data_IF_089450150775
#
_entry.id   IF_089450150775
#
_cell.length_a   1.000
_cell.length_b   1.000
_cell.length_c   1.000
_cell.angle_alpha   90.00
_cell.angle_beta   90.00
_cell.angle_gamma   90.00
#
_symmetry.space_group_name_H-M   'P 1'
#
loop_
_entity.id
_entity.type
_entity.pdbx_description
1 polymer ?
#
# COMPACT_ATOMS: atom_id res chain seq x y z
N UNK A 1 -32.11 -46.00 -6.86
CA UNK A 1 -31.47 -44.52 -7.27
C UNK A 1 -31.79 -43.53 -6.28
N UNK A 2 -31.01 -43.17 -5.54
CA UNK A 2 -30.61 -42.25 -4.24
C UNK A 2 -30.27 -40.80 -5.18
N UNK A 3 -30.80 -39.82 -5.34
CA UNK A 3 -30.49 -38.35 -5.81
C UNK A 3 -30.32 -38.08 -4.42
N UNK A 4 -28.88 -37.67 -4.39
CA UNK A 4 -28.34 -36.31 -3.22
C UNK A 4 -28.19 -35.44 -4.16
N UNK A 5 -29.53 -34.54 -3.54
CA UNK A 5 -29.61 -33.09 -3.71
C UNK A 5 -28.52 -32.51 -3.21
N UNK A 6 -27.87 -31.81 -3.46
CA UNK A 6 -26.44 -30.80 -2.92
C UNK A 6 -26.95 -29.89 -2.33
N UNK A 7 -27.60 -29.50 -1.30
CA UNK A 7 -27.85 -28.19 -0.66
C UNK A 7 -26.57 -27.33 -1.15
N UNK A 8 -26.54 -26.84 -1.95
CA UNK A 8 -26.07 -25.55 -1.86
C UNK A 8 -26.23 -24.22 -1.03
N UNK A 9 -25.41 -23.98 -0.55
CA UNK A 9 -25.69 -23.19 0.95
C UNK A 9 -26.66 -21.41 0.16
N UNK A 10 -27.55 -21.08 0.30
CA UNK A 10 -27.76 -19.84 -0.53
C UNK A 10 -26.74 -18.90 -0.41
N UNK A 11 -25.66 -18.55 -0.91
CA UNK A 11 -25.39 -17.32 -1.08
C UNK A 11 -26.03 -16.11 -1.74
N UNK A 12 -26.67 -15.12 -0.78
CA UNK A 12 -27.25 -14.31 -1.91
C UNK A 12 -26.69 -13.57 -2.82
N UNK A 13 -27.13 -13.65 -3.91
CA UNK A 13 -26.51 -13.52 -5.23
C UNK A 13 -25.36 -12.20 -5.23
N UNK A 14 -24.08 -11.89 -4.56
CA UNK A 14 -23.53 -10.86 -4.41
C UNK A 14 -23.39 -10.13 -5.93
N UNK A 15 -23.66 -8.66 -6.41
CA UNK A 15 -23.37 -8.28 -7.49
C UNK A 15 -22.31 -8.53 -7.96
N UNK A 16 -21.71 -9.59 -8.94
CA UNK A 16 -20.29 -9.28 -9.40
C UNK A 16 -19.94 -9.00 -10.48
N UNK A 17 -20.82 -7.73 -10.56
CA UNK A 17 -20.80 -7.29 -12.56
C UNK A 17 -19.41 -5.72 -11.86
N UNK A 18 -18.87 -5.27 -13.13
CA UNK A 18 -18.50 -4.14 -12.70
C UNK A 18 -18.88 -2.87 -12.35
N UNK A 19 -18.21 -2.11 -11.37
CA UNK A 19 -19.04 -0.87 -10.74
C UNK A 19 -17.95 0.05 -11.09
N UNK A 20 -18.54 1.06 -11.90
CA UNK A 20 -17.59 2.41 -11.82
C UNK A 20 -18.19 2.99 -10.71
N UNK A 21 -17.22 3.74 -9.94
CA UNK A 21 -17.04 4.40 -9.31
C UNK A 21 -16.92 6.20 -9.25
N UNK A 22 -17.41 7.17 -9.31
CA UNK A 22 -17.39 8.64 -9.68
C UNK A 22 -16.36 8.99 -8.67
N UNK A 23 -16.25 9.82 -9.28
CA UNK A 23 -14.70 10.96 -8.97
C UNK A 23 -15.75 11.54 -7.73
N UNK A 24 -14.74 11.78 -6.65
CA UNK A 24 -15.37 12.52 -5.36
C UNK A 24 -14.86 14.00 -5.53
N UNK A 25 -13.50 14.50 -6.24
CA UNK A 25 -13.51 15.87 -6.45
C UNK A 25 -11.83 15.73 -6.98
N UNK A 26 -11.15 17.05 -7.50
CA UNK A 26 -10.60 17.24 -8.29
C UNK A 26 -9.70 18.38 -7.92
N UNK A 27 -8.44 18.36 -7.61
CA UNK A 27 -8.29 19.45 -6.83
C UNK A 27 -6.67 19.62 -7.40
N UNK A 28 -5.72 20.47 -7.01
CA UNK A 28 -4.59 21.48 -7.40
C UNK A 28 -3.32 20.92 -6.12
N UNK A 29 -2.89 19.66 -5.56
CA UNK A 29 -2.03 20.23 -4.81
C UNK A 29 -1.07 21.35 -5.02
N UNK A 30 -0.16 21.45 -3.48
CA UNK A 30 0.73 22.92 -3.53
C UNK A 30 1.92 22.02 -3.71
N UNK A 31 2.82 23.08 -5.08
CA UNK A 31 4.05 22.34 -5.18
C UNK A 31 5.06 23.42 -4.49
N UNK A 32 5.98 22.85 -4.09
CA UNK A 32 6.90 23.44 -3.24
C UNK A 32 8.09 23.90 -3.95
N UNK A 33 8.69 24.53 -3.37
CA UNK A 33 10.50 24.36 -4.13
C UNK A 33 11.06 23.42 -4.43
N UNK A 34 11.66 22.83 -5.52
CA UNK A 34 12.55 21.74 -5.46
C UNK A 34 13.89 22.15 -4.33
N UNK A 35 14.69 20.88 -3.90
CA UNK A 35 14.94 20.85 -2.60
C UNK A 35 16.22 19.46 -3.36
N UNK A 36 17.45 20.11 -3.19
CA UNK A 36 18.65 19.09 -3.98
C UNK A 36 19.56 18.38 -2.66
N UNK A 37 19.15 17.13 -2.51
CA UNK A 37 19.70 16.37 -1.01
C UNK A 37 21.30 16.93 -1.16
N UNK A 38 21.92 16.58 -2.23
CA UNK A 38 23.49 17.16 -1.56
C UNK A 38 23.48 18.27 -0.95
N UNK A 39 22.94 19.56 -0.54
CA UNK A 39 22.83 20.41 0.61
C UNK A 39 22.74 20.02 1.74
N UNK A 40 22.03 18.69 1.82
CA UNK A 40 22.28 17.96 3.03
C UNK A 40 23.79 17.10 3.48
N UNK A 41 24.79 17.10 2.89
CA UNK A 41 25.89 16.50 2.88
C UNK A 41 27.12 17.66 3.89
N UNK A 42 27.68 17.02 5.02
CA UNK A 42 28.32 15.99 5.22
C UNK A 42 27.13 15.02 6.59
N UNK A 43 25.71 15.29 6.46
CA UNK A 43 25.06 15.44 8.18
C UNK A 43 24.30 13.84 7.33
N UNK A 44 24.77 12.72 8.24
CA UNK A 44 23.93 12.50 8.94
C UNK A 44 23.27 12.58 10.25
N UNK A 45 22.04 12.66 10.40
CA UNK A 45 21.57 12.81 11.34
C UNK A 45 21.02 12.27 12.26
N UNK A 46 22.21 11.57 13.05
CA UNK A 46 22.15 10.46 14.66
C UNK A 46 21.70 11.04 15.98
N UNK A 47 20.76 12.33 15.76
CA UNK A 47 20.01 12.73 16.80
C UNK A 47 18.39 11.85 16.94
N UNK A 48 18.55 11.26 18.53
CA UNK A 48 17.36 10.66 18.88
C UNK A 48 16.24 11.47 18.53
N UNK A 49 15.25 10.38 17.66
CA UNK A 49 13.85 11.16 16.91
C UNK A 49 13.10 10.53 18.89
N UNK A 50 12.16 11.78 19.59
CA UNK A 50 11.62 10.82 20.53
C UNK A 50 10.33 10.59 20.14
N UNK A 51 10.41 9.11 21.18
CA UNK A 51 9.46 8.14 20.70
C UNK A 51 8.20 8.19 20.03
N UNK A 52 7.64 8.50 19.37
CA UNK A 52 6.28 8.82 18.37
C UNK A 52 5.72 7.26 18.45
N UNK A 53 4.35 6.93 18.83
CA UNK A 53 3.53 5.99 18.29
C UNK A 53 2.54 6.82 17.41
N UNK A 54 2.21 6.41 16.60
CA UNK A 54 1.08 6.70 15.48
C UNK A 54 -0.16 6.66 15.86
N UNK A 55 -1.07 7.44 15.51
CA UNK A 55 -2.52 7.16 15.99
C UNK A 55 -3.00 5.41 16.14
N UNK A 56 -3.09 5.22 17.34
CA UNK A 56 -3.64 3.72 17.49
C UNK A 56 -4.71 3.36 16.24
N UNK A 57 -4.27 2.10 15.75
CA UNK A 57 -4.85 1.81 14.36
C UNK A 57 -6.22 1.97 15.18
N UNK A 58 -7.37 1.91 14.43
CA UNK A 58 -8.68 2.03 14.98
C UNK A 58 -9.22 0.53 14.98
N UNK A 59 -9.16 -0.36 16.31
CA UNK A 59 -10.19 -1.53 16.53
C UNK A 59 -10.48 -1.95 14.97
N UNK A 60 -10.55 -2.83 14.19
CA UNK A 60 -11.18 -3.89 13.51
C UNK A 60 -12.47 -3.90 13.21
N UNK A 61 -13.42 -3.02 12.65
CA UNK A 61 -14.37 -3.57 12.45
C UNK A 61 -14.60 -5.52 12.15
N UNK A 62 -15.06 -6.14 12.30
CA UNK A 62 -15.39 -7.95 12.20
C UNK A 62 -15.51 -7.27 10.72
N UNK A 63 -15.02 -8.37 9.71
CA UNK A 63 -15.71 -8.65 8.48
C UNK A 63 -17.19 -9.38 8.66
N UNK A 64 -17.93 -9.00 7.96
CA UNK A 64 -19.54 -9.73 8.58
C UNK A 64 -19.08 -11.13 7.75
N UNK A 65 -19.75 -12.38 8.61
CA UNK A 65 -19.86 -13.51 8.48
C UNK A 65 -18.40 -14.27 7.91
N UNK A 66 -17.61 -14.64 8.79
CA UNK A 66 -16.05 -15.82 8.82
C UNK A 66 -17.08 -17.38 9.56
N UNK A 67 -17.33 -17.70 8.62
CA UNK A 67 -17.73 -19.25 8.92
C UNK A 67 -16.33 -19.69 8.73
N UNK A 68 -15.97 -21.04 10.29
CA UNK A 68 -14.82 -20.97 10.39
C UNK A 68 -14.50 -22.25 9.20
N UNK A 69 -13.63 -22.37 8.08
CA UNK A 69 -13.42 -23.34 7.23
C UNK A 69 -12.15 -23.99 7.17
N UNK A 70 -12.47 -25.58 7.61
CA UNK A 70 -11.66 -26.18 7.64
C UNK A 70 -10.58 -26.33 6.16
N UNK A 71 -9.86 -25.67 5.68
CA UNK A 71 -9.65 -25.95 4.21
C UNK A 71 -7.78 -26.47 4.39
N UNK A 72 -7.96 -27.56 3.93
CA UNK A 72 -6.74 -28.46 4.05
C UNK A 72 -5.85 -27.39 3.60
N UNK A 73 -4.20 -27.99 4.28
CA UNK A 73 -3.24 -26.89 4.43
C UNK A 73 -3.06 -27.61 2.92
N UNK A 74 -2.90 -26.93 2.05
CA UNK A 74 -1.85 -27.17 0.65
C UNK A 74 -0.63 -27.38 0.99
N UNK A 75 -0.46 -29.05 -0.13
CA UNK A 75 1.43 -29.10 0.46
C UNK A 75 2.41 -28.02 0.33
N UNK A 76 2.85 -28.02 1.76
CA UNK A 76 3.88 -27.07 1.58
C UNK A 76 5.09 -27.89 0.24
N UNK A 77 5.47 -26.98 -0.76
CA UNK A 77 6.41 -27.06 -1.44
C UNK A 77 7.85 -26.43 -0.64
N UNK A 78 8.22 -27.39 -0.02
CA UNK A 78 9.90 -26.85 0.10
C UNK A 78 10.59 -26.59 -1.17
N UNK A 79 10.32 -25.18 -1.39
CA UNK A 79 11.06 -24.38 -2.61
C UNK A 79 12.71 -24.79 -1.67
N UNK A 80 13.83 -25.41 -2.09
CA UNK A 80 14.51 -25.69 -2.10
C UNK A 80 15.10 -24.68 -3.55
N UNK A 81 14.97 -23.26 -3.38
CA UNK A 81 15.40 -22.70 -4.24
C UNK A 81 16.72 -21.95 -3.26
N UNK A 82 17.88 -22.41 -3.56
CA UNK A 82 18.97 -21.95 -2.91
C UNK A 82 18.68 -20.41 -3.61
N UNK A 83 18.74 -19.63 -2.44
CA UNK A 83 18.71 -18.16 -2.62
C UNK A 83 19.87 -17.75 -2.52
N UNK A 84 20.60 -17.31 -3.61
CA UNK A 84 21.96 -17.12 -3.83
C UNK A 84 22.06 -15.16 -2.96
N UNK A 85 22.63 -15.33 -1.76
CA UNK A 85 22.54 -14.14 -0.81
C UNK A 85 23.27 -13.13 -1.68
N UNK A 86 22.67 -12.15 -2.50
CA UNK A 86 23.61 -10.53 -2.93
C UNK A 86 24.16 -9.98 -1.85
N UNK A 87 25.00 -8.76 -1.86
CA UNK A 87 25.01 -7.54 -1.07
C UNK A 87 24.23 -7.59 0.09
N UNK A 88 24.81 -7.94 1.44
CA UNK A 88 24.23 -8.21 2.87
C UNK A 88 24.06 -6.70 3.53
N UNK A 89 24.03 -5.97 3.98
CA UNK A 89 23.79 -4.78 4.64
C UNK A 89 23.10 -4.15 5.69
N UNK A 90 23.84 -3.37 6.36
CA UNK A 90 22.99 -3.01 7.51
C UNK A 90 22.06 -2.02 7.09
N UNK A 91 20.50 -1.79 7.49
CA UNK A 91 19.86 -0.84 6.90
C UNK A 91 19.77 -0.11 8.08
N UNK A 92 18.71 1.29 8.09
CA UNK A 92 18.63 1.98 8.81
C UNK A 92 18.30 1.51 10.44
N UNK A 93 18.76 1.76 11.91
CA UNK A 93 18.56 2.02 12.59
C UNK A 93 17.35 1.81 13.73
N UNK A 94 16.63 1.70 14.23
CA UNK A 94 15.36 1.99 14.93
C UNK A 94 15.91 2.82 15.54
N UNK A 95 14.80 4.05 15.00
CA UNK A 95 14.75 5.67 15.24
C UNK A 95 13.69 5.78 16.51
N UNK A 96 13.28 5.54 17.06
CA UNK A 96 12.39 5.46 18.38
C UNK A 96 10.77 5.66 17.82
N UNK A 97 10.77 5.01 16.28
CA UNK A 97 9.13 4.73 16.08
C UNK A 97 8.54 3.47 16.27
N UNK A 98 7.22 2.96 16.76
CA UNK A 98 7.11 1.37 16.45
C UNK A 98 5.49 1.78 16.71
N UNK A 99 5.07 0.95 15.24
CA UNK A 99 5.46 0.00 14.60
C UNK A 99 7.04 1.37 13.45
N UNK A 100 7.99 0.55 13.22
CA UNK A 100 8.79 1.46 12.05
C UNK A 100 8.26 1.64 10.36
N UNK A 101 7.19 0.97 10.38
CA UNK A 101 6.62 0.64 8.62
C UNK A 101 7.92 1.28 7.93
N UNK A 102 8.71 0.14 7.74
CA UNK A 102 10.10 0.08 6.88
C UNK A 102 9.45 -0.15 5.52
N UNK A 103 9.80 0.42 4.00
CA UNK A 103 9.64 0.09 3.08
C UNK A 103 11.01 0.31 2.14
N UNK A 104 10.91 -0.14 1.16
CA UNK A 104 12.17 0.08 0.22
C UNK A 104 12.35 -0.11 -1.15
N UNK A 105 12.80 0.90 -2.08
CA UNK A 105 12.89 1.03 -3.75
C UNK A 105 14.15 0.79 -3.72
N UNK A 106 14.94 -0.29 -4.74
CA UNK A 106 15.85 -0.69 -5.61
C UNK A 106 15.69 0.03 -7.40
N UNK A 107 16.27 0.79 -7.37
CA UNK A 107 16.47 1.55 -8.53
C UNK A 107 17.81 0.45 -9.57
N UNK A 108 17.86 1.49 -10.51
CA UNK A 108 19.67 1.00 -11.22
C UNK A 108 20.73 1.01 -10.52
N UNK A 109 20.81 2.53 -9.90
CA UNK A 109 22.38 2.58 -9.21
C UNK A 109 22.19 2.64 -7.74
N UNK A 110 20.97 3.16 -7.06
CA UNK A 110 20.99 3.06 -5.36
C UNK A 110 19.39 2.32 -5.21
N UNK A 111 19.58 2.43 -3.97
CA UNK A 111 18.61 1.76 -2.93
C UNK A 111 18.21 2.92 -1.70
N UNK A 112 16.51 3.49 -2.09
CA UNK A 112 16.00 4.24 -0.94
C UNK A 112 15.42 3.21 0.17
N UNK A 113 15.74 3.61 0.82
CA UNK A 113 15.08 2.99 2.54
C UNK A 113 13.91 4.11 3.33
N UNK A 114 13.27 3.80 3.34
CA UNK A 114 12.56 4.47 4.43
C UNK A 114 11.69 3.96 5.51
N UNK A 115 11.90 4.65 6.50
CA UNK A 115 11.05 4.31 7.89
C UNK A 115 10.62 5.61 8.50
N UNK A 116 9.56 5.43 9.57
CA UNK A 116 8.76 6.30 10.18
C UNK A 116 9.57 7.12 10.80
N UNK A 117 8.96 8.93 10.07
CA UNK A 117 10.09 9.92 10.02
C UNK A 117 11.21 10.14 9.54
N UNK A 118 11.86 8.83 8.81
CA UNK A 118 13.20 9.19 7.71
C UNK A 118 13.03 8.44 6.73
N UNK A 119 14.52 8.69 6.14
CA UNK A 119 15.04 7.76 5.18
C UNK A 119 16.20 7.57 4.76
N UNK A 120 16.60 6.95 3.94
CA UNK A 120 18.54 6.86 3.41
C UNK A 120 18.14 6.38 1.87
N UNK A 121 19.40 6.88 1.82
CA UNK A 121 20.31 6.65 0.08
C UNK A 121 21.44 5.94 0.43
N UNK A 122 21.22 4.33 -0.38
CA UNK A 122 22.46 3.98 -0.38
C UNK A 122 22.75 3.38 -2.01
N UNK A 123 24.06 3.22 -1.58
CA UNK A 123 24.60 2.50 -2.90
C UNK A 123 24.35 0.93 -2.96
N UNK A 124 24.30 0.15 -4.52
CA UNK A 124 23.56 -1.01 -4.57
C UNK A 124 24.45 -2.16 -3.68
N UNK A 125 25.77 -1.58 -3.24
CA UNK A 125 26.29 -2.54 -2.22
C UNK A 125 26.03 -2.21 -1.00
N UNK A 126 25.30 -1.19 -0.66
CA UNK A 126 25.34 -1.11 0.95
C UNK A 126 26.15 -0.05 1.56
N UNK A 127 27.14 1.10 0.37
CA UNK A 127 27.22 2.33 1.43
C UNK A 127 26.13 3.28 1.43
N UNK A 128 25.92 3.93 2.89
CA UNK A 128 25.03 4.68 2.93
C UNK A 128 25.55 6.06 2.43
N UNK A 129 24.78 6.53 1.61
CA UNK A 129 25.31 8.01 1.30
C UNK A 129 24.74 9.02 1.92
N UNK A 130 23.03 8.94 2.40
CA UNK A 130 22.21 10.03 3.03
C UNK A 130 22.05 9.00 3.86
N UNK A 131 21.43 10.13 5.04
CA UNK A 131 20.33 9.69 6.09
C UNK A 131 19.48 10.87 6.59
N UNK A 132 18.68 11.09 6.30
CA UNK A 132 17.82 12.27 7.08
C UNK A 132 16.44 12.17 7.01
N UNK A 133 15.84 13.45 7.72
CA UNK A 133 14.20 13.21 8.59
C UNK A 133 13.28 13.33 7.27
N UNK A 134 12.13 13.12 7.48
CA UNK A 134 11.34 13.94 6.74
C UNK A 134 10.91 15.16 6.87
N UNK A 135 11.20 15.69 8.12
CA UNK A 135 10.93 16.89 7.91
C UNK A 135 11.96 18.03 7.40
N UNK A 136 12.83 17.14 7.53
CA UNK A 136 14.35 18.22 6.32
C UNK A 136 14.18 17.97 5.35
N UNK A 137 13.45 16.91 4.65
CA UNK A 137 12.77 17.10 3.12
C UNK A 137 11.86 17.38 2.95
N UNK A 138 10.94 17.91 3.40
CA UNK A 138 9.62 18.73 3.63
C UNK A 138 9.68 20.01 4.53
N UNK A 139 11.12 20.41 4.87
CA UNK A 139 10.96 21.95 5.34
C UNK A 139 10.94 22.93 3.97
N UNK A 140 9.73 23.92 4.63
CA UNK A 140 8.67 24.79 4.12
C UNK A 140 7.36 24.02 3.63
N UNK A 141 7.01 23.13 3.47
CA UNK A 141 5.81 22.36 2.99
C UNK A 141 5.01 21.85 4.14
N UNK A 142 5.64 20.39 4.82
CA UNK A 142 5.03 20.25 5.67
C UNK A 142 4.38 21.41 6.98
N UNK A 143 3.52 21.85 7.42
CA UNK A 143 2.90 22.36 8.56
C UNK A 143 2.94 21.76 9.97
N UNK A 144 2.51 20.61 10.04
CA UNK A 144 2.42 19.46 11.07
C UNK A 144 3.92 18.88 11.28
N UNK A 145 3.99 18.56 12.39
CA UNK A 145 5.04 18.13 12.71
C UNK A 145 5.08 16.24 12.65
N UNK A 146 3.62 16.00 12.61
CA UNK A 146 3.28 14.30 12.54
C UNK A 146 3.83 13.76 11.63
N UNK A 147 4.67 13.46 10.64
CA UNK A 147 4.89 12.49 9.24
C UNK A 147 5.34 11.22 9.68
N UNK A 148 4.14 10.39 9.26
CA UNK A 148 4.13 9.00 9.21
C UNK A 148 3.61 8.14 8.26
N UNK A 149 3.81 6.70 8.36
CA UNK A 149 3.58 5.82 7.32
C UNK A 149 4.47 6.18 5.77
N UNK A 150 5.43 6.30 5.78
CA UNK A 150 6.09 6.40 4.51
C UNK A 150 5.56 5.06 3.74
N UNK A 151 5.87 5.49 2.28
CA UNK A 151 5.97 4.56 1.53
C UNK A 151 7.32 5.01 0.05
N UNK A 152 7.81 4.17 -0.58
CA UNK A 152 9.13 4.63 -1.53
C UNK A 152 8.71 3.56 -2.88
N UNK A 153 8.96 3.96 -3.88
CA UNK A 153 8.57 3.35 -5.20
C UNK A 153 10.04 3.40 -6.05
N UNK A 154 10.65 2.69 -7.29
CA UNK A 154 11.27 3.18 -8.27
C UNK A 154 10.09 3.11 -9.24
N UNK A 155 9.76 3.91 -9.94
CA UNK A 155 8.76 3.92 -11.10
C UNK A 155 10.11 3.66 -12.29
N UNK A 156 10.07 2.79 -12.59
CA UNK A 156 11.26 2.06 -13.41
C UNK A 156 10.81 2.39 -15.29
N UNK A 157 9.64 2.95 -15.31
CA UNK A 157 9.14 3.44 -16.56
C UNK A 157 9.68 4.99 -16.70
N UNK A 158 10.08 5.58 -16.08
CA UNK A 158 10.28 7.17 -15.94
C UNK A 158 11.82 7.33 -15.11
N UNK A 159 12.48 5.94 -14.50
CA UNK A 159 13.55 6.25 -13.75
C UNK A 159 13.54 7.58 -13.15
N UNK A 160 12.61 6.88 -11.84
CA UNK A 160 12.63 8.17 -10.93
C UNK A 160 11.94 7.41 -9.64
N UNK A 161 12.74 7.34 -8.14
CA UNK A 161 12.22 7.69 -6.61
C UNK A 161 11.44 8.48 -6.34
N UNK A 162 9.95 8.02 -6.10
CA UNK A 162 8.91 8.86 -5.34
C UNK A 162 8.99 8.29 -3.92
N UNK A 163 8.88 9.14 -2.91
CA UNK A 163 8.52 8.85 -1.71
C UNK A 163 7.02 9.43 -1.34
N UNK A 164 6.02 9.08 -0.64
CA UNK A 164 5.18 9.53 -0.25
C UNK A 164 5.51 9.63 1.56
N UNK A 165 4.84 10.35 2.41
CA UNK A 165 4.67 10.01 3.78
C UNK A 165 3.52 11.04 3.74
N UNK A 166 2.63 10.65 5.45
CA UNK A 166 1.48 10.78 5.70
C UNK A 166 1.98 12.00 6.63
N UNK A 167 0.89 13.27 6.55
CA UNK A 167 1.05 14.46 7.61
C UNK A 167 -0.48 14.66 8.01
N UNK A 168 -0.19 14.30 9.85
CA UNK A 168 -1.45 14.95 10.35
C UNK A 168 -1.30 15.82 11.83
N UNK A 169 -2.25 16.96 11.79
CA UNK A 169 -2.75 17.10 13.09
C UNK A 169 -4.16 17.29 13.57
N UNK A 170 -4.20 17.10 14.27
CA UNK A 170 -5.73 17.50 15.21
C UNK A 170 -6.41 18.82 15.60
N UNK A 171 -5.17 19.90 15.53
CA UNK A 171 -5.40 21.15 15.71
C UNK A 171 -4.05 21.70 15.11
N UNK A 172 -4.42 22.38 14.34
CA UNK A 172 -5.96 22.56 13.55
C UNK A 172 -5.77 21.00 12.79
N UNK A 173 -7.15 21.12 12.22
CA UNK A 173 -7.12 19.59 11.75
C UNK A 173 -6.55 19.63 10.38
N UNK A 174 -5.29 18.83 10.39
CA UNK A 174 -4.50 18.51 8.97
C UNK A 174 -4.40 16.50 8.63
N UNK A 175 -4.71 16.70 7.27
CA UNK A 175 -4.50 15.05 6.99
C UNK A 175 -3.81 15.16 5.04
N UNK A 176 -2.98 15.08 5.42
CA UNK A 176 -2.16 15.48 3.79
C UNK A 176 -1.01 14.52 3.11
N UNK A 177 -0.92 14.54 2.17
CA UNK A 177 0.05 13.90 1.76
C UNK A 177 1.00 14.14 0.92
N UNK A 178 2.48 14.31 1.55
CA UNK A 178 3.42 14.55 1.25
C UNK A 178 4.37 14.12 0.46
N UNK A 179 4.67 14.46 -0.83
CA UNK A 179 5.13 13.52 -2.40
C UNK A 179 6.55 14.21 -2.62
N UNK A 180 7.49 13.71 -2.67
CA UNK A 180 8.71 13.86 -3.71
C UNK A 180 9.10 12.96 -4.61
N UNK A 181 9.62 13.30 -5.55
CA UNK A 181 10.18 12.71 -7.05
C UNK A 181 10.94 13.26 -7.09
N UNK A 182 12.37 12.48 -7.55
CA UNK A 182 13.79 12.78 -7.72
C UNK A 182 13.64 12.99 -9.24
N UNK A 183 14.62 13.83 -9.98
CA UNK A 183 14.42 14.64 -11.02
C UNK A 183 15.23 13.39 -12.21
N UNK A 184 15.74 12.49 -11.91
CA UNK A 184 16.31 11.59 -12.76
C UNK A 184 16.25 10.27 -11.82
N UNK A 185 17.40 9.54 -12.44
CA UNK A 185 17.83 8.00 -11.61
C UNK A 185 18.34 8.20 -10.55
N UNK A 186 19.15 8.97 -10.02
CA UNK A 186 19.81 9.18 -8.99
C UNK A 186 19.29 9.87 -8.02
N UNK A 187 18.85 9.45 -6.55
CA UNK A 187 17.94 10.00 -5.66
C UNK A 187 19.36 11.20 -4.81
N UNK A 188 20.51 11.11 -4.80
CA UNK A 188 21.23 11.95 -4.21
C UNK A 188 21.02 13.35 -5.10
N UNK A 189 20.39 13.56 -5.84
CA UNK A 189 19.67 14.73 -6.81
C UNK A 189 18.75 15.73 -6.29
N UNK A 190 17.72 16.18 -7.09
CA UNK A 190 16.96 17.06 -6.87
C UNK A 190 15.53 16.32 -6.79
N UNK A 191 14.94 16.66 -5.80
CA UNK A 191 13.70 16.20 -4.95
C UNK A 191 12.31 17.38 -5.47
N UNK A 192 11.27 17.16 -6.51
CA UNK A 192 10.18 18.13 -6.55
C UNK A 192 8.77 17.65 -5.60
N UNK A 193 8.76 18.41 -5.11
CA UNK A 193 8.40 18.29 -3.82
C UNK A 193 6.45 19.51 -3.74
N UNK A 194 5.73 18.28 -3.17
CA UNK A 194 4.40 18.13 -2.86
C UNK A 194 3.89 18.25 -1.71
N UNK A 195 2.13 18.77 -1.42
CA UNK A 195 1.21 18.12 -0.73
C UNK A 195 0.07 18.47 -0.71
N UNK A 196 -0.29 17.60 -1.71
CA UNK A 196 -1.84 16.75 -1.55
C UNK A 196 -3.18 17.23 -0.18
N UNK A 197 -3.93 17.05 -0.80
CA UNK A 197 -4.93 16.78 0.12
C UNK A 197 -5.22 15.38 0.83
N UNK A 198 -5.64 15.19 1.25
CA UNK A 198 -5.58 13.69 2.08
C UNK A 198 -7.47 14.19 3.08
N UNK A 199 -7.20 14.84 3.53
CA UNK A 199 -8.75 15.12 4.12
C UNK A 199 -9.91 15.25 3.20
N UNK A 200 -11.11 14.64 3.69
CA UNK A 200 -12.29 14.37 3.17
C UNK A 200 -13.79 14.49 4.21
N UNK A 201 -14.42 15.07 3.91
CA UNK A 201 -15.05 15.16 4.33
C UNK A 201 -16.60 13.96 4.27
N UNK A 202 -16.86 13.09 5.22
CA UNK A 202 -17.53 12.08 4.90
C UNK A 202 -18.91 11.78 5.54
N UNK A 203 -19.93 11.90 5.30
CA UNK A 203 -21.38 11.96 6.02
C UNK A 203 -21.52 13.32 6.82
N UNK A 204 -20.66 14.18 6.66
CA UNK A 204 -20.67 15.73 7.98
C UNK A 204 -19.82 15.31 8.44
N UNK A 205 -18.77 14.30 9.05
CA UNK A 205 -17.18 13.70 9.40
C UNK A 205 -16.36 14.53 8.49
N UNK A 206 -15.35 15.23 9.27
CA UNK A 206 -13.96 15.71 8.92
C UNK A 206 -13.23 14.14 8.62
N UNK A 207 -12.46 13.84 8.24
CA UNK A 207 -11.37 12.39 8.43
C UNK A 207 -10.06 12.78 7.86
N UNK A 208 -9.51 11.90 8.55
CA UNK A 208 -7.69 12.08 7.93
C UNK A 208 -7.49 10.66 7.73
N UNK A 209 -6.66 10.58 6.69
CA UNK A 209 -6.12 9.41 5.75
C UNK A 209 -4.58 8.42 6.69
N UNK A 210 -4.94 7.57 6.78
CA UNK A 210 -4.07 6.73 7.64
C UNK A 210 -3.44 5.13 6.78
N UNK A 211 -2.88 4.68 6.80
CA UNK A 211 -2.42 3.45 6.31
C UNK A 211 -2.62 3.28 4.62
N UNK A 212 -1.45 4.16 4.01
CA UNK A 212 -1.61 4.46 2.69
C UNK A 212 -0.87 3.06 1.83
N UNK A 213 -1.27 2.60 0.43
CA UNK A 213 -1.03 1.83 -0.66
C UNK A 213 -0.39 2.82 -1.29
N UNK A 214 0.35 2.22 -1.95
CA UNK A 214 1.29 2.68 -2.89
C UNK A 214 1.46 2.35 -4.05
N UNK A 215 1.09 2.79 -5.46
CA UNK A 215 1.39 2.21 -6.83
C UNK A 215 1.23 2.67 -7.95
N UNK A 216 1.85 2.61 -8.68
CA UNK A 216 2.18 3.01 -10.25
C UNK A 216 2.53 2.43 -11.54
N UNK A 217 2.18 3.21 -12.44
CA UNK A 217 2.15 2.81 -14.24
C UNK A 217 3.09 4.16 -14.66
N UNK A 218 2.90 3.60 -16.04
CA UNK A 218 3.78 4.40 -16.99
C UNK A 218 2.77 5.88 -16.96
N UNK A 219 2.17 6.24 -16.58
CA UNK A 219 0.77 6.95 -16.77
C UNK A 219 0.83 7.71 -15.28
N UNK A 220 0.86 7.32 -14.07
CA UNK A 220 0.77 7.94 -12.85
C UNK A 220 0.87 6.89 -11.43
N UNK A 221 0.59 7.74 -10.52
CA UNK A 221 0.65 7.22 -9.45
C UNK A 221 -0.57 7.52 -8.63
N UNK A 222 -0.85 6.12 -8.14
CA UNK A 222 -2.02 6.10 -7.19
C UNK A 222 -1.89 5.52 -5.35
N UNK A 223 -2.09 6.95 -4.27
CA UNK A 223 -1.87 6.34 -3.47
C UNK A 223 -3.60 6.65 -3.10
N UNK A 224 -3.49 5.53 -1.91
CA UNK A 224 -4.72 5.09 -1.19
C UNK A 224 -4.66 5.25 0.01
N UNK A 225 -5.67 5.40 1.03
CA UNK A 225 -5.82 5.36 2.74
C UNK A 225 -7.60 5.14 2.86
N UNK A 226 -7.32 4.78 4.17
CA UNK A 226 -8.13 4.77 5.08
C UNK A 226 -8.49 5.65 5.96
N UNK A 227 -9.77 6.41 5.61
CA UNK A 227 -10.15 7.21 6.33
C UNK A 227 -11.10 7.52 7.71
N UNK A 228 -10.67 7.99 8.84
CA UNK A 228 -11.28 7.78 9.85
C UNK A 228 -11.38 8.98 10.53
N UNK A 229 -12.43 9.25 11.40
CA UNK A 229 -13.20 10.66 11.58
C UNK A 229 -12.26 10.88 12.61
N UNK A 230 -11.68 12.51 12.57
CA UNK A 230 -10.72 13.51 13.58
C UNK A 230 -11.52 13.31 14.73
N UNK A 231 -12.71 13.09 15.34
CA UNK A 231 -13.89 13.26 16.42
C UNK A 231 -13.67 12.22 16.69
N UNK A 232 -13.65 10.88 16.21
CA UNK A 232 -14.39 9.43 16.56
C UNK A 232 -13.33 8.44 16.10
N UNK A 233 -12.03 8.55 15.24
CA UNK A 233 -11.23 7.40 14.80
C UNK A 233 -12.57 6.67 14.38
N UNK A 234 -13.29 6.69 14.16
CA UNK A 234 -13.91 5.36 13.21
C UNK A 234 -13.71 5.39 11.71
N UNK A 235 -13.63 4.18 11.01
CA UNK A 235 -13.46 4.43 9.69
C UNK A 235 -14.30 4.42 8.85
N UNK A 236 -14.75 5.58 7.73
CA UNK A 236 -16.10 5.98 7.31
C UNK A 236 -15.81 5.36 5.84
N UNK A 237 -14.54 5.67 5.23
CA UNK A 237 -14.18 4.76 3.60
C UNK A 237 -13.05 5.04 3.81
N UNK A 238 -12.15 3.99 1.93
CA UNK A 238 -11.21 4.31 1.43
C UNK A 238 -11.16 5.29 0.58
N UNK A 239 -9.84 6.06 0.53
CA UNK A 239 -9.74 6.95 0.00
C UNK A 239 -8.87 6.45 -1.52
N UNK A 240 -9.06 7.03 -2.56
CA UNK A 240 -7.77 6.61 -3.72
C UNK A 240 -7.54 8.15 -4.04
N UNK A 241 -6.13 8.50 -4.46
CA UNK A 241 -5.67 10.04 -4.63
C UNK A 241 -5.13 9.14 -6.43
N UNK A 242 -5.15 9.60 -7.32
CA UNK A 242 -4.96 9.25 -8.61
C UNK A 242 -4.00 10.61 -9.01
N UNK A 243 -2.60 10.53 -9.06
CA UNK A 243 -1.54 11.98 -9.30
C UNK A 243 -1.21 11.39 -10.83
N UNK A 244 -1.56 11.91 -11.23
CA UNK A 244 -0.63 11.61 -13.10
C UNK A 244 0.57 12.29 -13.25
N UNK A 245 2.06 11.50 -13.60
CA UNK A 245 3.12 11.52 -13.40
C UNK A 245 3.97 12.53 -14.23
N UNK A 246 3.06 12.99 -15.46
CA UNK A 246 4.02 13.76 -16.54
C UNK A 246 4.48 15.21 -16.13
N UNK A 247 3.14 15.73 -15.83
CA UNK A 247 3.66 17.03 -15.18
C UNK A 247 4.65 17.21 -13.99
N UNK A 248 4.20 15.90 -13.29
CA UNK A 248 5.06 16.30 -11.29
C UNK A 248 6.27 15.46 -11.53
N UNK A 249 6.77 14.99 -12.83
CA UNK A 249 7.72 14.83 -12.71
C UNK A 249 9.10 15.57 -13.28
N UNK A 250 8.53 16.23 -13.75
CA UNK A 250 9.06 17.88 -14.50
C UNK A 250 9.29 18.86 -13.09
N UNK A 251 8.27 18.64 -12.14
CA UNK A 251 8.38 19.96 -11.24
C UNK A 251 7.06 20.99 -11.64
N UNK A 252 6.76 20.15 -12.58
CA UNK A 252 5.05 21.01 -12.91
C UNK A 252 3.94 20.95 -11.64
N UNK A 253 2.77 21.48 -12.11
CA UNK A 253 1.55 21.29 -10.91
C UNK A 253 1.60 19.99 -10.57
N UNK A 254 0.97 19.39 -9.51
CA UNK A 254 -0.07 17.83 -9.06
C UNK A 254 -1.49 18.59 -9.32
N UNK A 255 -1.79 17.57 -10.32
CA UNK A 255 -3.65 17.64 -10.31
C UNK A 255 -3.81 16.75 -9.70
N UNK A 256 -4.95 16.25 -8.64
CA UNK A 256 -5.20 15.27 -8.46
C UNK A 256 -6.82 15.02 -8.47
N UNK A 257 -7.03 13.42 -8.80
CA UNK A 257 -8.33 12.90 -8.88
C UNK A 257 -8.81 12.07 -8.16
N UNK A 258 -9.71 12.39 -6.72
CA UNK A 258 -9.86 11.30 -5.79
C UNK A 258 -10.90 10.67 -5.57
N UNK A 259 -11.37 9.59 -5.44
CA UNK A 259 -12.41 8.54 -5.51
C UNK A 259 -12.29 7.93 -3.78
N UNK A 260 -13.59 7.58 -3.39
CA UNK A 260 -14.16 6.76 -2.28
C UNK A 260 -15.01 5.94 -2.42
N UNK A 261 -14.35 4.40 -1.23
CA UNK A 261 -15.01 3.01 -1.87
C UNK A 261 -15.42 2.70 -0.50
N UNK A 262 -16.51 2.75 0.02
CA UNK A 262 -16.87 2.82 1.49
C UNK A 262 -17.27 0.94 1.63
N UNK A 263 -17.39 0.47 0.72
CA UNK A 263 -17.38 -1.36 1.01
C UNK A 263 -15.87 -1.98 1.24
N UNK A 264 -14.93 -1.39 1.07
CA UNK A 264 -13.53 -2.07 1.28
C UNK A 264 -12.60 -1.24 2.22
N UNK A 265 -11.98 -1.87 3.36
CA UNK A 265 -11.18 -0.58 4.02
C UNK A 265 -9.71 -1.53 3.79
N UNK A 266 -8.91 -1.02 3.64
CA UNK A 266 -7.35 -0.83 2.99
C UNK A 266 -7.53 -1.66 1.17
N UNK A 267 -6.91 -0.62 0.36
CA UNK A 267 -6.40 -0.70 -0.99
C UNK A 267 -5.60 -0.61 -0.97
N UNK A 268 -4.71 -1.76 -1.66
CA UNK A 268 -2.85 -1.70 -2.37
C UNK A 268 -3.21 -2.15 -3.57
N UNK A 269 -2.70 -0.44 -4.56
CA UNK A 269 -2.21 -0.48 -5.50
C UNK A 269 -0.81 -0.94 -6.26
N UNK A 270 -0.96 -2.05 -7.34
CA UNK A 270 0.20 -2.54 -7.19
C UNK A 270 1.44 -1.88 -7.81
N UNK A 271 2.56 -1.96 -7.87
CA UNK A 271 3.81 -1.94 -8.43
C UNK A 271 3.54 -2.56 -9.58
N UNK A 272 3.68 -2.15 -10.81
CA UNK A 272 3.43 -2.11 -12.28
C UNK A 272 5.32 -2.53 -12.78
N UNK A 273 5.15 -4.00 -12.96
CA UNK A 273 6.93 -3.98 -13.31
C UNK A 273 6.67 -5.08 -14.58
N UNK A 274 7.26 -4.93 -15.51
CA UNK A 274 7.66 -5.25 -16.75
C UNK A 274 6.74 -3.79 -17.87
N UNK A 275 5.59 -4.85 -18.37
CA UNK A 275 5.19 -4.30 -19.85
C UNK A 275 4.87 -2.80 -19.28
N UNK A 276 3.84 -2.40 -20.21
CA UNK A 276 3.26 -0.92 -20.16
C UNK A 276 1.57 -1.45 -20.49
N UNK A 277 0.94 -1.06 -19.61
CA UNK A 277 -0.65 -0.71 -19.54
C UNK A 277 -0.93 0.73 -18.77
N UNK A 278 -2.16 0.90 -19.94
CA UNK A 278 -3.18 2.24 -19.20
C UNK A 278 -3.57 1.74 -18.10
N UNK A 279 -4.01 0.65 -17.57
CA UNK A 279 -4.75 0.32 -16.79
C UNK A 279 -3.67 -0.13 -15.15
N UNK A 280 -4.20 1.00 -14.12
CA UNK A 280 -3.65 0.89 -12.95
C UNK A 280 -4.41 -0.31 -12.09
N UNK A 281 -3.47 -1.50 -11.52
CA UNK A 281 -4.67 -2.48 -10.72
C UNK A 281 -4.53 -2.07 -9.07
N UNK A 282 -5.54 -2.20 -8.60
CA UNK A 282 -5.13 -2.63 -7.13
C UNK A 282 -6.27 -3.57 -6.73
N UNK A 283 -5.98 -4.01 -5.16
CA UNK A 283 -7.01 -4.94 -4.49
C UNK A 283 -6.91 -4.69 -3.24
N UNK A 284 -8.45 -5.20 -2.65
CA UNK A 284 -8.41 -4.92 -0.99
C UNK A 284 -9.66 -6.19 -0.43
N UNK A 285 -9.26 -6.41 0.43
CA UNK A 285 -10.38 -7.55 1.75
C UNK A 285 -11.75 -7.15 1.61
N UNK A 286 -12.46 -7.51 0.52
CA UNK A 286 -14.22 -7.31 0.72
C UNK A 286 -14.68 -8.13 2.15
N UNK A 287 -14.31 -8.94 1.86
CA UNK A 287 -14.70 -10.27 3.31
C UNK A 287 -14.05 -11.56 3.22
N UNK A 288 -14.42 -12.88 3.22
CA UNK A 288 -13.61 -14.01 3.64
C UNK A 288 -13.69 -14.63 2.38
N UNK A 289 -14.71 -14.44 1.31
CA UNK A 289 -14.68 -15.10 0.14
C UNK A 289 -14.47 -14.28 -1.15
N UNK A 290 -14.22 -13.29 -0.97
CA UNK A 290 -13.98 -12.13 -1.97
C UNK A 290 -12.68 -11.52 -1.35
N UNK A 291 -12.68 -10.83 -2.18
CA UNK A 291 -11.14 -9.84 -2.83
C UNK A 291 -12.28 -9.11 -3.53
N UNK A 292 -11.95 -7.41 -3.39
CA UNK A 292 -12.14 -6.53 -4.25
C UNK A 292 -11.24 -6.11 -5.27
N UNK A 293 -11.27 -6.25 -6.64
CA UNK A 293 -9.86 -5.79 -7.60
C UNK A 293 -10.76 -4.51 -7.92
N UNK A 294 -9.50 -3.77 -8.23
CA UNK A 294 -9.92 -1.87 -8.58
C UNK A 294 -8.80 -1.81 -9.74
N UNK A 295 -9.32 -0.91 -10.62
CA UNK A 295 -9.15 -0.43 -11.41
C UNK A 295 -8.75 0.92 -12.09
N UNK A 296 -7.74 1.77 -12.13
CA UNK A 296 -7.87 3.32 -12.49
C UNK A 296 -7.44 2.62 -13.97
N UNK A 297 -8.27 3.85 -14.65
CA UNK A 297 -7.72 3.99 -16.30
C UNK A 297 -7.88 5.39 -16.92
N UNK A 298 -7.55 6.18 -17.73
CA UNK A 298 -7.84 7.29 -18.66
C UNK A 298 -6.48 8.16 -17.17
N UNK A 299 -5.51 7.64 -16.66
CA UNK A 299 -5.04 8.45 -15.37
C UNK A 299 -4.50 9.96 -16.20
N UNK A 300 -3.64 9.70 -17.49
CA UNK A 300 -3.02 11.32 -17.75
C UNK A 300 -4.57 12.33 -19.00
N UNK A 301 -6.00 11.67 -18.74
CA UNK A 301 -7.23 12.85 -19.23
C UNK A 301 -8.25 12.77 -17.78
N UNK A 302 -9.02 11.76 -17.84
CA UNK A 302 -10.35 11.63 -17.03
C UNK A 302 -10.12 11.22 -16.17
N UNK A 303 -9.51 10.40 -14.92
CA UNK A 303 -9.51 9.13 -14.26
C UNK A 303 -10.60 8.34 -14.54
N UNK A 304 -10.73 7.25 -14.20
CA UNK A 304 -12.04 6.45 -14.20
C UNK A 304 -12.03 5.40 -13.25
N UNK A 305 -12.34 4.88 -12.14
CA UNK A 305 -12.17 3.67 -10.89
C UNK A 305 -13.14 2.89 -11.34
N UNK A 306 -12.69 1.78 -11.67
CA UNK A 306 -13.47 0.16 -11.47
C UNK A 306 -13.35 -0.61 -10.82
N UNK A 307 -14.61 -1.22 -10.08
CA UNK A 307 -14.45 -2.53 -9.40
C UNK A 307 -15.02 -3.52 -10.27
N UNK A 308 -14.76 -4.45 -9.09
CA UNK A 308 -15.48 -5.71 -9.34
C UNK A 308 -14.87 -6.45 -8.24
N UNK A 309 -15.91 -7.77 -7.10
CA UNK A 309 -15.73 -8.52 -6.95
C UNK A 309 -14.73 -9.77 -7.64
N UNK A 310 -13.74 -10.07 -7.46
CA UNK A 310 -12.98 -11.54 -7.35
C UNK A 310 -13.35 -12.23 -6.02
N UNK A 311 -13.90 -13.71 -6.89
CA UNK A 311 -14.08 -15.14 -5.92
C UNK A 311 -12.59 -15.34 -5.31
N UNK A 312 -12.64 -15.65 -3.89
CA UNK A 312 -11.25 -16.96 -3.19
C UNK A 312 -11.93 -17.41 -2.59
N UNK A 313 -10.70 -18.66 -2.55
CA UNK A 313 -11.27 -19.32 -1.33
C UNK A 313 -11.04 -18.87 0.02
N UNK A 314 -12.20 -19.69 0.62
CA UNK A 314 -12.50 -19.32 1.58
C UNK A 314 -11.62 -18.85 2.88
N UNK A 315 -11.26 -17.85 4.13
CA UNK A 315 -10.15 -18.01 4.97
C UNK A 315 -10.92 -17.28 6.07
N UNK A 316 -10.06 -17.17 7.02
CA UNK A 316 -10.44 -16.57 8.16
C UNK A 316 -9.46 -15.77 8.82
N UNK A 317 -9.50 -15.20 9.75
CA UNK A 317 -9.08 -14.19 10.20
C UNK A 317 -7.33 -14.62 10.91
N UNK A 318 -6.14 -14.29 11.18
CA UNK A 318 -5.23 -14.49 12.01
C UNK A 318 -5.54 -14.73 13.58
N UNK A 319 -4.58 -15.20 14.38
CA UNK A 319 -5.58 -14.91 15.77
C UNK A 319 -4.46 -13.79 16.31
N UNK A 320 -4.96 -12.83 16.66
CA UNK A 320 -4.64 -11.47 17.44
C UNK A 320 -3.17 -11.67 17.52
N UNK A 321 -2.58 -12.61 18.26
CA UNK A 321 -0.95 -12.96 18.42
C UNK A 321 -0.63 -14.30 17.86
N UNK A 322 0.95 -14.66 17.40
CA UNK A 322 1.69 -15.53 17.20
C UNK A 322 2.90 -15.55 18.09
N UNK A 323 2.73 -17.06 18.48
CA UNK A 323 3.81 -17.12 19.81
C UNK A 323 5.16 -17.17 18.51
N UNK A 324 6.14 -16.31 19.59
CA UNK A 324 7.76 -16.37 19.07
C UNK A 324 8.57 -17.46 20.14
N UNK A 325 10.07 -17.77 18.78
CA UNK A 325 10.92 -18.44 20.06
C UNK A 325 11.40 -17.57 21.32
N UNK A 326 11.21 -16.40 21.13
CA UNK A 326 11.79 -15.84 22.39
C UNK A 326 10.42 -15.91 23.56
N UNK A 327 9.61 -16.36 23.29
CA UNK A 327 8.30 -16.17 23.99
C UNK A 327 7.61 -15.00 24.45
N UNK A 328 8.37 -13.72 23.54
CA UNK A 328 7.16 -12.90 23.02
C UNK A 328 5.93 -12.69 22.24
N UNK A 329 4.76 -12.12 22.69
CA UNK A 329 3.49 -12.95 21.36
C UNK A 329 4.12 -11.70 20.41
N UNK A 330 3.84 -11.68 19.11
CA UNK A 330 4.31 -11.30 18.11
C UNK A 330 2.56 -10.53 17.40
N UNK A 331 2.58 -9.57 17.35
CA UNK A 331 1.11 -9.32 16.19
C UNK A 331 1.18 -10.05 15.40
N UNK A 332 -0.28 -11.24 15.22
CA UNK A 332 -0.67 -11.98 14.38
C UNK A 332 -1.55 -11.06 12.82
N UNK A 333 -0.97 -9.47 12.34
CA UNK A 333 -1.79 -9.35 12.06
C UNK A 333 -3.08 -9.47 11.73
N UNK A 334 -3.81 -9.13 10.61
CA UNK A 334 -5.11 -8.93 10.46
C UNK A 334 -5.31 -9.28 9.02
N UNK A 335 -6.71 -9.56 8.22
CA UNK A 335 -7.24 -9.74 6.49
C UNK A 335 -6.94 -8.98 5.91
N UNK A 336 -5.86 -7.89 5.93
CA UNK A 336 -5.69 -6.99 5.12
C UNK A 336 -4.75 -7.41 3.97
N UNK A 337 -5.02 -6.71 3.12
CA UNK A 337 -3.51 -6.94 2.39
C UNK A 337 -2.53 -6.44 2.38
N UNK A 338 -1.47 -6.69 2.20
CA UNK A 338 -0.19 -5.93 2.41
C UNK A 338 0.45 -5.17 1.12
N UNK A 339 0.25 -5.44 0.03
CA UNK A 339 0.92 -4.80 -0.89
C UNK A 339 0.26 -5.80 -2.31
N UNK A 340 0.47 -5.23 -3.28
CA UNK A 340 -0.07 -5.79 -5.25
C UNK A 340 1.58 -5.27 -5.65
N UNK A 341 1.55 -6.57 -6.60
CA UNK A 341 2.84 -6.22 -7.69
C UNK A 341 1.77 -6.82 -8.98
N UNK A 342 1.76 -6.23 -9.75
CA UNK A 342 1.28 -6.26 -11.18
C UNK A 342 2.61 -6.96 -12.54
N UNK A 343 2.72 -7.87 -13.01
CA UNK A 343 3.60 -8.09 -14.11
C UNK A 343 3.16 -8.94 -15.29
N UNK A 344 3.00 -8.58 -16.02
CA UNK A 344 2.51 -9.84 -17.38
C UNK A 344 1.22 -9.85 -17.41
N UNK A 345 0.25 -9.33 -16.75
CA UNK A 345 -1.12 -9.57 -16.66
C UNK A 345 -1.29 -9.98 -15.40
N UNK A 346 -0.71 -10.81 -14.64
CA UNK A 346 -0.98 -10.91 -13.33
C UNK A 346 -0.64 -10.48 -12.26
N UNK A 347 -1.72 -9.79 -11.34
CA UNK A 347 -1.70 -9.66 -9.95
C UNK A 347 -1.23 -10.29 -9.02
N UNK A 348 -0.18 -10.33 -8.17
CA UNK A 348 0.17 -10.98 -7.27
C UNK A 348 0.01 -10.21 -5.85
N UNK A 349 -0.62 -10.66 -4.77
CA UNK A 349 -0.91 -10.09 -3.56
C UNK A 349 -0.71 -11.22 -2.03
N UNK A 350 -0.65 -10.65 -1.20
CA UNK A 350 -0.93 -11.98 -0.01
C UNK A 350 -1.31 -10.89 1.07
N UNK A 351 -2.26 -11.79 2.22
CA UNK A 351 -2.43 -11.39 3.67
C UNK A 351 -2.05 -12.58 4.11
N UNK A 352 -2.35 -12.30 5.98
CA UNK A 352 -2.62 -13.04 6.96
C UNK A 352 -3.60 -13.74 7.40
N UNK A 353 -3.61 -14.95 7.74
CA UNK A 353 -4.66 -15.89 7.50
C UNK A 353 -4.55 -16.46 8.58
N UNK A 354 -5.81 -17.04 9.24
CA UNK A 354 -5.38 -18.12 10.60
C UNK A 354 -5.64 -19.69 9.89
N UNK A 355 -4.99 -20.77 10.37
CA UNK A 355 -4.98 -21.86 9.81
C UNK A 355 -4.35 -22.94 11.17
N UNK A 356 -5.39 -23.57 11.65
CA UNK A 356 -5.05 -24.26 12.89
C UNK A 356 -4.95 -23.69 14.08
N UNK A 357 -5.20 -22.72 14.51
CA UNK A 357 -5.40 -21.40 15.16
C UNK A 357 -3.61 -21.24 15.57
N UNK A 358 -2.95 -20.68 13.95
CA UNK A 358 -1.78 -20.38 13.75
C UNK A 358 -2.44 -19.07 12.74
N UNK A 359 -0.75 -18.19 12.53
CA UNK A 359 -0.90 -17.26 11.57
C UNK A 359 0.20 -17.85 10.92
N UNK A 360 -0.64 -17.79 9.10
CA UNK A 360 -0.07 -18.11 8.06
C UNK A 360 -0.65 -17.46 7.06
N UNK A 361 0.22 -17.03 6.01
CA UNK A 361 0.48 -16.04 4.73
C UNK A 361 -0.54 -17.09 3.89
N UNK A 362 -1.42 -16.32 3.18
CA UNK A 362 -2.16 -17.16 2.13
C UNK A 362 -1.93 -16.19 1.26
N UNK A 363 -1.20 -16.37 -0.15
CA UNK A 363 -1.22 -15.29 -1.04
C UNK A 363 -1.91 -16.02 -2.70
N UNK A 364 -2.30 -14.78 -3.34
CA UNK A 364 -2.73 -14.85 -4.56
C UNK A 364 -2.05 -15.16 -6.17
N UNK A 365 -2.38 -15.20 -7.15
CA UNK A 365 -1.95 -14.67 -8.37
C UNK A 365 -2.93 -14.98 -8.98
N UNK A 366 -3.76 -14.08 -9.53
CA UNK A 366 -4.57 -13.25 -10.21
C UNK A 366 -4.34 -12.94 -11.48
N UNK A 367 -5.10 -13.22 -12.96
CA UNK A 367 -4.82 -12.97 -14.25
C UNK A 367 -5.70 -11.90 -13.99
N UNK A 368 -5.34 -10.81 -14.72
CA UNK A 368 -5.96 -9.62 -15.10
C UNK A 368 -7.02 -9.55 -16.39
N UNK A 369 -6.20 -10.59 -17.05
CA UNK A 369 -6.90 -10.60 -18.50
C UNK A 369 -7.44 -9.61 -19.53
N UNK A 370 -6.96 -8.42 -19.04
CA UNK A 370 -7.34 -6.88 -19.82
C UNK A 370 -8.59 -6.18 -18.98
N UNK A 371 -8.84 -7.02 -18.19
CA UNK A 371 -10.37 -6.26 -17.64
C UNK A 371 -9.37 -4.95 -16.66
N UNK A 372 -10.77 -3.58 -16.93
CA UNK A 372 -11.76 -4.24 -17.33
C UNK A 372 -12.28 -3.13 -18.96
N UNK A 373 -11.23 -3.10 -19.57
CA UNK A 373 -11.20 -3.05 -20.77
C UNK A 373 -11.62 -4.15 -21.88
N UNK A 374 -10.72 -5.51 -21.84
CA UNK A 374 -10.64 -6.28 -22.90
C UNK A 374 -12.18 -7.10 -22.43
N UNK A 375 -13.10 -7.30 -21.72
CA UNK A 375 -14.15 -7.67 -21.40
C UNK A 375 -14.82 -8.60 -21.11
N UNK A 376 -13.13 -9.54 -20.45
CA UNK A 376 -12.85 -10.46 -20.04
C UNK A 376 -12.48 -10.67 -18.22
N UNK A 377 -13.36 -11.22 -17.84
CA UNK A 377 -13.01 -10.94 -16.33
C UNK A 377 -11.91 -11.86 -15.80
N UNK A 378 -11.19 -11.00 -14.51
CA UNK A 378 -10.20 -11.32 -13.59
C UNK A 378 -10.41 -12.91 -13.30
N UNK A 379 -9.21 -13.91 -13.19
CA UNK A 379 -9.62 -14.95 -12.10
C UNK A 379 -8.29 -15.32 -11.10
N UNK A 380 -8.55 -15.65 -10.54
CA UNK A 380 -7.42 -16.33 -9.75
C UNK A 380 -7.02 -17.59 -10.24
N UNK A 381 -5.59 -17.45 -10.66
CA UNK A 381 -4.69 -19.05 -11.16
C UNK A 381 -4.44 -19.40 -10.05
N UNK A 382 -3.79 -19.01 -9.39
CA UNK A 382 -2.89 -19.82 -8.08
C UNK A 382 -3.10 -19.12 -6.78
N UNK A 383 -3.16 -20.31 -5.89
CA UNK A 383 -3.65 -19.47 -4.70
C UNK A 383 -3.03 -20.41 -3.67
N UNK A 384 -1.94 -20.23 -2.97
CA UNK A 384 -1.70 -21.28 -1.62
C UNK A 384 -1.38 -20.32 -0.33
N UNK A 385 -0.31 -21.48 0.65
CA UNK A 385 -0.50 -21.09 2.17
C UNK A 385 1.14 -21.12 2.09
N UNK A 386 1.74 -20.14 3.23
CA UNK A 386 2.77 -20.69 4.03
C UNK A 386 2.45 -20.52 5.01
N UNK A 387 2.69 -21.71 5.52
CA UNK A 387 2.36 -21.77 7.51
C UNK A 387 3.64 -23.47 7.47
N UNK A 388 4.27 -22.87 8.87
CA UNK A 388 4.84 -23.66 9.34
C UNK A 388 3.72 -24.63 10.47
N UNK A 389 3.89 -26.17 10.00
CA UNK A 389 3.60 -26.83 10.80
C UNK A 389 3.79 -27.21 12.40
N UNK A 390 4.94 -26.54 12.88
CA UNK A 390 5.69 -26.48 14.12
C UNK A 390 5.89 -25.06 14.55
N UNK A 391 6.11 -24.00 13.83
CA UNK A 391 6.50 -22.71 14.30
C UNK A 391 4.89 -21.48 13.43
N UNK A 392 5.12 -20.73 14.34
CA UNK A 392 4.05 -19.38 13.94
C UNK A 392 4.71 -18.60 12.91
#
# INVERSE_FOLDING_TARGET
LLLSLALRPAYAQLNVQDTVIPATKTEQGIQASDIDTRSFFPAIDTRPIPLQTPPENPVRKPLPGGEKSNLPVGAIDELSATVNPGAQFAGMTMNGWYPPDADIAVGSSHIVEVVNSSFAIYTRTGTKQLEQTFQTLFNGVAVATMLFDPKVIYDRFNDRYVMIVLEKSTSPQISKVLVAISDDGDPNGTWHRYRLEGALTVGGVDCWLDYPGFGYNQDGYVISGNMFGFADNAWRTTASIVLPSASVRSGGTANTTTFQDNQIITIQYAEMLGETTSVLYGIGSFNNNFHKMVAIRNITTTPTLVTRLQAVAAWVDPPATAASTSGQAVDGGDGRLYGAVWRNGQLVTSHAVGINSRVAVRWYDIATNGWPTSGTNPAVTQSGNIADSTRD
#
